data_IF_095149735249
#
_entry.id   IF_095149735249
#
_cell.length_a   1.000
_cell.length_b   1.000
_cell.length_c   1.000
_cell.angle_alpha   90.00
_cell.angle_beta   90.00
_cell.angle_gamma   90.00
#
_symmetry.space_group_name_H-M   'P 1'
#
loop_
_entity.id
_entity.type
_entity.pdbx_description
1 polymer ?
#
# COMPACT_ATOMS: atom_id res chain seq x y z
N UNK A 1 -15.52 -1.36 19.27
CA UNK A 1 -14.23 -2.31 17.83
C UNK A 1 -13.14 -2.27 18.58
N UNK A 2 -12.44 -3.34 18.17
CA UNK A 2 -11.26 -3.39 18.36
C UNK A 2 -10.52 -2.73 17.70
N UNK A 3 -8.91 -1.98 18.08
CA UNK A 3 -8.33 -1.54 17.58
C UNK A 3 -7.39 -2.48 16.09
N UNK A 4 -7.95 -1.74 15.08
CA UNK A 4 -7.34 -2.70 13.69
C UNK A 4 -6.03 -2.24 13.74
N UNK A 5 -5.25 -3.50 13.18
CA UNK A 5 -4.03 -3.51 13.49
C UNK A 5 -2.91 -2.54 12.24
N UNK A 6 -2.30 -1.90 12.68
CA UNK A 6 -1.81 -0.99 11.77
C UNK A 6 -0.39 -1.30 10.98
N UNK A 7 0.46 -1.33 10.24
CA UNK A 7 2.20 -1.82 10.40
C UNK A 7 2.46 -0.46 9.30
N UNK A 8 2.73 0.67 10.69
CA UNK A 8 3.17 1.52 9.86
C UNK A 8 4.51 1.62 9.41
N UNK A 9 5.18 0.80 9.62
CA UNK A 9 6.83 0.92 8.46
C UNK A 9 6.77 0.51 7.41
N UNK A 10 5.99 -0.62 6.78
CA UNK A 10 5.67 -1.31 5.82
C UNK A 10 4.99 -0.18 5.01
N UNK A 11 3.84 0.47 5.44
CA UNK A 11 2.96 1.56 4.63
C UNK A 11 3.68 2.35 4.64
N UNK A 12 4.26 2.99 5.58
CA UNK A 12 5.27 4.10 4.98
C UNK A 12 6.15 3.88 3.51
N UNK A 13 6.83 2.70 3.77
CA UNK A 13 7.30 2.50 2.76
C UNK A 13 6.53 2.04 0.92
N UNK A 14 5.52 1.78 1.43
CA UNK A 14 4.68 1.41 0.45
C UNK A 14 4.48 2.78 -0.28
N UNK A 15 4.00 3.71 0.31
CA UNK A 15 3.53 4.93 0.22
C UNK A 15 4.42 6.10 -0.39
N UNK A 16 5.67 5.97 0.13
CA UNK A 16 6.84 6.35 -0.25
C UNK A 16 7.06 6.37 -1.89
N UNK A 17 7.36 4.99 -1.90
CA UNK A 17 7.29 4.28 -3.08
C UNK A 17 6.30 4.81 -4.14
N UNK A 18 4.90 4.57 -3.97
CA UNK A 18 3.99 4.83 -4.73
C UNK A 18 3.93 6.74 -5.48
N UNK A 19 4.41 7.26 -4.23
CA UNK A 19 4.06 8.46 -4.68
C UNK A 19 5.81 9.00 -5.42
N UNK A 20 7.03 8.48 -5.45
CA UNK A 20 7.91 8.54 -6.16
C UNK A 20 7.70 8.53 -7.32
N UNK A 21 6.84 7.09 -7.62
CA UNK A 21 6.79 6.78 -8.83
C UNK A 21 5.77 7.42 -9.74
N UNK A 22 4.38 8.34 -8.99
CA UNK A 22 3.66 9.52 -9.57
C UNK A 22 4.33 10.14 -9.72
N UNK A 23 5.33 10.90 -8.40
CA UNK A 23 6.11 12.40 -8.96
C UNK A 23 6.92 12.21 -10.65
N UNK A 24 7.33 10.68 -10.36
CA UNK A 24 8.30 11.00 -11.46
C UNK A 24 8.07 10.47 -12.88
N UNK A 25 6.28 10.14 -12.97
CA UNK A 25 5.55 10.52 -14.14
C UNK A 25 4.97 11.40 -14.25
N UNK A 26 5.14 12.55 -13.78
CA UNK A 26 4.37 13.89 -13.73
C UNK A 26 2.88 13.25 -12.89
N UNK A 27 2.57 12.25 -12.97
CA UNK A 27 0.77 11.79 -12.55
C UNK A 27 0.56 12.26 -10.94
N UNK A 28 -0.84 13.51 -11.20
CA UNK A 28 -1.26 14.23 -9.97
C UNK A 28 -2.56 12.96 -8.81
N UNK A 29 -2.37 13.24 -7.76
CA UNK A 29 -3.84 12.86 -7.28
C UNK A 29 -5.07 12.80 -7.84
N UNK A 30 -5.40 13.51 -8.21
CA UNK A 30 -6.23 13.98 -8.98
C UNK A 30 -6.67 12.86 -10.90
N UNK A 31 -5.41 12.87 -11.33
CA UNK A 31 -5.14 12.10 -12.24
C UNK A 31 -5.99 10.71 -12.02
N UNK A 32 -4.90 10.27 -10.81
CA UNK A 32 -5.49 9.02 -10.22
C UNK A 32 -6.60 8.45 -9.67
N UNK A 33 -7.30 9.92 -9.50
CA UNK A 33 -9.02 9.82 -8.91
C UNK A 33 -9.56 9.68 -10.54
N UNK A 34 -9.62 10.04 -11.44
CA UNK A 34 -9.97 10.45 -12.28
C UNK A 34 -9.82 8.91 -13.49
N UNK A 35 -8.58 8.16 -13.17
CA UNK A 35 -8.28 7.01 -13.47
C UNK A 35 -8.65 5.85 -12.75
N UNK A 36 -8.85 5.84 -11.51
CA UNK A 36 -9.92 5.03 -10.41
C UNK A 36 -11.28 4.98 -10.28
N UNK A 37 -11.79 6.26 -10.84
CA UNK A 37 -13.11 6.26 -10.01
C UNK A 37 -13.18 6.60 -8.94
N UNK A 38 -12.04 6.57 -7.90
CA UNK A 38 -12.44 7.20 -6.67
C UNK A 38 -12.46 8.31 -6.20
N UNK A 39 -13.14 8.60 -5.01
CA UNK A 39 -13.48 9.88 -4.53
C UNK A 39 -11.77 10.43 -4.03
N UNK A 40 -10.97 11.32 -3.73
CA UNK A 40 -10.00 12.69 -4.04
C UNK A 40 -9.23 11.77 -2.65
N UNK A 41 -10.47 11.90 -1.27
CA UNK A 41 -10.27 11.40 0.22
C UNK A 41 -9.77 10.09 0.35
N UNK A 42 -10.19 8.94 -0.53
CA UNK A 42 -9.73 7.82 -0.93
C UNK A 42 -8.63 7.79 -1.42
N UNK A 43 -8.33 8.32 -2.58
CA UNK A 43 -6.71 8.24 -2.89
C UNK A 43 -5.27 8.58 -2.50
N UNK A 44 -5.95 9.75 -1.48
CA UNK A 44 -5.05 9.91 -0.85
C UNK A 44 -4.71 9.17 0.14
N UNK A 45 -5.61 8.61 0.78
CA UNK A 45 -5.99 7.85 1.86
C UNK A 45 -4.81 6.50 2.06
N UNK A 46 -4.89 6.04 0.19
CA UNK A 46 -4.32 5.20 -0.24
C UNK A 46 -2.31 5.59 -0.41
N UNK A 47 -2.18 6.55 -1.02
CA UNK A 47 -0.91 7.61 -2.13
C UNK A 47 0.16 8.25 -0.57
N UNK A 48 -1.36 8.90 0.59
CA UNK A 48 -0.58 9.49 1.21
C UNK A 48 -1.16 9.40 2.84
N UNK A 49 -2.03 8.86 3.29
CA UNK A 49 -2.56 8.87 4.32
C UNK A 49 -1.91 7.73 5.53
N UNK A 50 -2.34 7.80 6.51
CA UNK A 50 -1.78 6.83 7.76
C UNK A 50 -2.46 5.77 7.94
N UNK A 51 -3.77 5.35 7.44
CA UNK A 51 -4.55 4.47 7.61
C UNK A 51 -4.17 3.32 6.90
N UNK A 52 -4.70 1.94 7.06
CA UNK A 52 -4.82 0.50 6.53
C UNK A 52 -5.10 1.27 4.89
N UNK A 53 -4.53 0.11 3.95
CA UNK A 53 -5.08 0.16 2.73
C UNK A 53 -5.18 -1.14 2.62
N UNK A 54 -6.30 -1.10 1.41
CA UNK A 54 -7.08 -2.68 0.84
C UNK A 54 -6.04 -2.57 -0.39
N UNK A 55 -5.50 -4.46 -0.32
CA UNK A 55 -4.75 -4.85 -1.84
C UNK A 55 -5.31 -4.05 -2.70
N UNK A 56 -6.81 -3.93 -2.91
CA UNK A 56 -7.80 -4.34 -3.98
C UNK A 56 -7.23 -3.04 -4.42
N UNK A 57 -7.52 -1.47 -3.52
CA UNK A 57 -6.98 -0.58 -3.30
C UNK A 57 -5.66 0.12 -3.81
N UNK A 58 -4.73 -0.83 -3.43
CA UNK A 58 -3.42 -0.39 -3.65
C UNK A 58 -2.88 -0.92 -5.10
N UNK A 59 -3.67 -2.07 -6.02
CA UNK A 59 -3.90 -2.60 -7.29
C UNK A 59 -4.60 -1.35 -8.01
N UNK A 60 -5.06 -0.96 -7.72
CA UNK A 60 -6.17 0.14 -8.44
C UNK A 60 -5.54 1.32 -8.56
N UNK A 61 -4.57 1.74 -7.49
CA UNK A 61 -3.69 2.63 -8.11
C UNK A 61 -2.37 2.59 -8.93
N UNK A 62 -1.74 1.32 -8.64
CA UNK A 62 -1.16 1.02 -9.28
C UNK A 62 -1.25 0.47 -10.46
N UNK A 63 -2.37 -0.07 -11.37
CA UNK A 63 -3.05 0.57 -12.47
C UNK A 63 -3.42 1.94 -12.94
N UNK A 64 -3.48 2.50 -12.11
CA UNK A 64 -3.95 4.03 -12.51
C UNK A 64 -2.31 4.80 -12.86
N UNK A 65 -0.96 4.12 -12.14
CA UNK A 65 0.05 4.74 -12.33
C UNK A 65 0.97 4.21 -13.31
N UNK A 66 0.35 2.96 -13.68
CA UNK A 66 0.59 2.34 -15.24
C UNK A 66 2.01 1.44 -14.67
N UNK A 67 2.14 1.04 -13.30
CA UNK A 67 3.52 0.37 -12.83
C UNK A 67 2.99 -1.34 -12.52
N UNK A 68 4.15 -1.96 -12.59
CA UNK A 68 3.93 -3.11 -11.59
C UNK A 68 3.96 -3.12 -9.90
N UNK A 69 2.98 -3.93 -9.75
CA UNK A 69 3.10 -4.15 -8.44
C UNK A 69 4.43 -4.43 -7.20
N UNK A 70 4.85 -5.41 -8.31
CA UNK A 70 6.43 -5.53 -7.49
C UNK A 70 7.70 -4.57 -7.14
N UNK A 71 6.94 -3.61 -8.12
CA UNK A 71 8.00 -2.41 -7.96
C UNK A 71 7.82 -1.48 -6.75
N UNK A 72 6.66 -1.20 -6.19
CA UNK A 72 6.14 -1.23 -4.61
C UNK A 72 6.44 -1.53 -3.26
N UNK A 73 6.46 -2.97 -4.09
CA UNK A 73 6.38 -4.31 -2.69
C UNK A 73 7.72 -4.86 -2.46
N UNK A 74 8.16 -4.54 -3.77
CA UNK A 74 10.08 -4.81 -3.15
C UNK A 74 10.69 -4.54 -2.56
N UNK A 75 10.44 -4.79 -1.09
CA UNK A 75 11.60 -4.78 0.36
C UNK A 75 11.55 -5.67 0.98
N UNK A 76 12.23 -5.68 2.04
CA UNK A 76 12.14 -6.48 3.28
C UNK A 76 11.74 -6.67 4.52
N UNK A 77 11.20 -7.35 4.91
CA UNK A 77 10.29 -6.90 6.51
C UNK A 77 11.28 -8.10 7.72
N UNK A 78 11.08 -7.91 8.51
CA UNK A 78 11.65 -8.91 9.91
C UNK A 78 10.67 -9.72 10.08
N UNK A 79 11.18 -10.66 9.77
CA UNK A 79 10.21 -12.25 10.13
C UNK A 79 10.81 -12.42 11.25
N UNK A 80 9.82 -12.67 12.36
CA UNK A 80 10.18 -12.96 13.90
C UNK A 80 10.56 -14.28 14.21
N UNK A 81 11.04 -14.97 14.70
CA UNK A 81 11.10 -16.25 15.26
C UNK A 81 9.57 -17.07 15.70
N UNK A 82 8.38 -17.12 15.52
CA UNK A 82 7.84 -17.76 16.09
C UNK A 82 7.52 -19.18 16.78
N UNK A 83 7.57 -19.55 18.05
CA UNK A 83 6.82 -21.14 17.99
C UNK A 83 6.58 -21.82 17.17
N UNK A 84 6.99 -23.34 17.07
CA UNK A 84 6.11 -24.48 16.47
C UNK A 84 4.34 -24.13 15.89
N UNK A 85 3.97 -24.47 14.58
CA UNK A 85 2.68 -23.97 15.30
C UNK A 85 1.57 -25.62 15.64
N UNK A 86 0.59 -24.59 15.53
CA UNK A 86 -0.15 -25.92 16.36
C UNK A 86 -0.23 -26.99 15.71
N UNK A 87 0.01 -27.46 14.56
CA UNK A 87 0.36 -29.29 14.14
C UNK A 87 1.93 -29.31 14.80
N UNK A 88 2.44 -28.85 14.44
CA UNK A 88 3.94 -29.16 15.36
C UNK A 88 4.36 -28.46 16.25
N UNK A 89 3.11 -28.61 17.48
CA UNK A 89 3.33 -28.76 18.96
C UNK A 89 3.49 -29.80 19.41
N UNK A 90 4.69 -31.18 19.68
CA UNK A 90 4.43 -32.48 19.74
C UNK A 90 5.63 -31.86 21.14
#
# INVERSE_FOLDING_TARGET
MAEQYIDKESLTIIREKLWAIANAKSITLEDIQDRTGFSYSQVYRIVRGDNNMSVSGLIAVCKALETQLVEVVAFKIKIPKFPPTRKNFR
#
